data_IF_323094235814
#
_entry.id   IF_323094235814
#
_cell.length_a   1.000
_cell.length_b   1.000
_cell.length_c   1.000
_cell.angle_alpha   90.00
_cell.angle_beta   90.00
_cell.angle_gamma   90.00
#
_symmetry.space_group_name_H-M   'P 1'
#
loop_
_entity.id
_entity.type
_entity.pdbx_description
1 polymer ?
#
# COMPACT_ATOMS: atom_id res chain seq x y z
N UNK A 1 38.13 -25.57 -46.00
CA UNK A 1 38.13 -24.82 -44.95
C UNK A 1 36.94 -24.45 -44.32
N UNK A 2 36.51 -25.41 -43.01
CA UNK A 2 35.59 -25.71 -42.61
C UNK A 2 35.66 -24.95 -41.43
N UNK A 3 34.94 -23.78 -41.10
CA UNK A 3 35.08 -23.96 -39.64
C UNK A 3 33.68 -24.03 -38.83
N UNK A 4 33.73 -24.95 -38.23
CA UNK A 4 32.84 -25.73 -37.50
C UNK A 4 31.93 -24.52 -35.90
N UNK A 5 30.74 -24.28 -36.34
CA UNK A 5 30.55 -23.14 -34.82
C UNK A 5 30.09 -24.53 -33.93
N UNK A 6 30.60 -24.28 -32.74
CA UNK A 6 30.35 -25.33 -31.43
C UNK A 6 29.07 -24.28 -30.70
N UNK A 7 27.51 -24.12 -30.58
CA UNK A 7 26.76 -23.98 -30.11
C UNK A 7 26.34 -24.73 -28.69
N UNK A 8 27.06 -24.57 -27.69
CA UNK A 8 26.77 -24.75 -26.20
C UNK A 8 25.46 -24.68 -25.92
N UNK A 9 24.39 -25.40 -26.12
CA UNK A 9 23.23 -25.41 -25.46
C UNK A 9 23.25 -25.72 -23.82
N UNK A 10 21.83 -25.21 -23.10
CA UNK A 10 21.73 -25.07 -21.86
C UNK A 10 21.06 -26.74 -21.38
N UNK A 11 21.64 -27.98 -21.77
CA UNK A 11 21.42 -29.21 -21.35
C UNK A 11 22.40 -30.27 -21.32
N UNK A 12 23.44 -29.67 -20.95
CA UNK A 12 24.41 -30.31 -20.16
C UNK A 12 25.22 -30.07 -18.94
N UNK A 13 23.92 -29.35 -17.74
CA UNK A 13 24.03 -29.29 -16.80
C UNK A 13 23.84 -29.93 -15.29
N UNK A 14 23.25 -31.03 -15.88
CA UNK A 14 22.72 -31.95 -15.03
C UNK A 14 23.05 -33.82 -15.29
N UNK A 15 24.38 -33.82 -14.58
CA UNK A 15 24.59 -35.14 -14.33
C UNK A 15 26.31 -35.14 -14.06
N UNK A 16 26.51 -34.97 -12.71
CA UNK A 16 27.55 -35.33 -12.17
C UNK A 16 27.39 -35.08 -10.47
N UNK A 17 27.05 -36.47 -9.84
CA UNK A 17 27.00 -36.79 -8.61
C UNK A 17 26.00 -37.94 -7.87
N UNK A 18 27.12 -38.74 -8.38
CA UNK A 18 27.03 -40.43 -7.48
C UNK A 18 27.53 -40.72 -7.18
N UNK A 19 28.68 -41.02 -6.31
CA UNK A 19 29.23 -42.35 -5.98
C UNK A 19 30.21 -42.21 -4.98
N UNK A 20 30.13 -42.22 -3.86
CA UNK A 20 31.13 -43.09 -2.93
C UNK A 20 30.43 -43.18 -1.80
N UNK A 21 30.44 -44.79 -1.65
CA UNK A 21 30.97 -45.67 -1.05
C UNK A 21 30.92 -45.72 0.03
N UNK A 22 29.92 -46.49 0.46
CA UNK A 22 30.29 -47.22 2.35
C UNK A 22 31.27 -48.18 2.02
N UNK A 23 31.65 -47.73 3.63
CA UNK A 23 32.58 -48.33 4.78
C UNK A 23 32.30 -48.90 6.05
N UNK A 24 31.96 -49.55 6.28
CA UNK A 24 31.34 -50.61 7.90
C UNK A 24 32.64 -50.17 8.13
N UNK A 25 32.22 -50.14 9.77
CA UNK A 25 33.20 -50.19 11.19
C UNK A 25 32.13 -50.61 12.23
N UNK A 26 32.14 -51.62 13.03
CA UNK A 26 31.29 -52.09 14.17
C UNK A 26 32.38 -51.65 15.42
N UNK A 27 31.83 -50.57 16.06
CA UNK A 27 32.52 -50.69 17.30
C UNK A 27 31.23 -50.13 18.29
N UNK A 28 30.73 -50.98 19.02
CA UNK A 28 29.96 -51.36 20.55
C UNK A 28 30.82 -50.26 21.54
N UNK A 29 29.91 -48.94 21.89
CA UNK A 29 30.07 -48.62 22.85
C UNK A 29 28.66 -47.26 23.16
N UNK A 30 28.04 -48.15 24.42
CA UNK A 30 27.30 -47.27 25.06
C UNK A 30 27.69 -46.09 25.65
N UNK A 31 27.36 -44.75 25.03
CA UNK A 31 27.55 -43.41 25.53
C UNK A 31 25.73 -42.44 25.16
N UNK A 32 25.31 -42.11 26.31
CA UNK A 32 24.34 -41.53 26.52
C UNK A 32 24.71 -40.00 26.00
N UNK A 33 24.25 -40.03 24.61
CA UNK A 33 24.52 -38.57 24.15
C UNK A 33 22.97 -37.89 24.92
N UNK A 34 23.09 -36.98 25.30
CA UNK A 34 22.34 -36.21 25.86
C UNK A 34 21.77 -35.20 24.47
N UNK A 35 20.84 -34.93 24.40
CA UNK A 35 20.05 -34.65 22.85
C UNK A 35 20.11 -33.12 23.09
N UNK A 36 20.93 -32.11 22.22
CA UNK A 36 21.29 -31.15 21.88
C UNK A 36 19.77 -30.25 22.19
N UNK A 37 18.97 -29.65 23.18
CA UNK A 37 18.26 -29.24 23.03
C UNK A 37 18.00 -27.94 21.66
N UNK A 38 16.51 -27.70 21.61
CA UNK A 38 16.01 -27.52 19.77
C UNK A 38 16.09 -26.20 20.36
N UNK A 39 17.33 -25.62 20.47
CA UNK A 39 16.79 -23.69 20.73
C UNK A 39 15.64 -23.25 19.40
N UNK A 40 14.81 -22.81 20.07
CA UNK A 40 13.91 -22.74 19.39
C UNK A 40 14.47 -21.57 18.91
N UNK A 41 14.53 -21.32 17.87
CA UNK A 41 14.99 -20.04 16.96
C UNK A 41 14.24 -19.16 17.29
N UNK A 42 14.08 -18.19 17.87
CA UNK A 42 13.35 -16.97 17.72
C UNK A 42 13.42 -16.49 15.98
N UNK A 43 11.76 -17.00 15.51
CA UNK A 43 11.28 -16.13 14.09
C UNK A 43 11.98 -15.10 14.50
N UNK A 44 12.52 -14.20 13.97
CA UNK A 44 12.76 -12.50 13.99
C UNK A 44 11.49 -12.06 13.71
N UNK A 45 10.85 -11.11 14.30
CA UNK A 45 9.65 -10.43 14.44
C UNK A 45 9.61 -9.82 12.90
N UNK A 46 9.16 -10.06 12.19
CA UNK A 46 9.19 -9.80 11.06
C UNK A 46 9.15 -7.90 11.03
N UNK A 47 10.20 -7.41 10.54
CA UNK A 47 10.37 -5.67 10.88
C UNK A 47 9.35 -5.27 10.01
N UNK A 48 8.48 -4.26 10.33
CA UNK A 48 7.50 -3.29 9.63
C UNK A 48 8.54 -2.58 8.44
N UNK A 49 8.06 -2.52 7.18
CA UNK A 49 9.13 -1.28 6.10
C UNK A 49 8.33 -0.46 6.40
N UNK A 50 9.10 0.81 6.20
CA UNK A 50 8.53 2.01 6.15
C UNK A 50 8.18 2.67 4.27
N UNK A 51 7.53 3.32 3.99
CA UNK A 51 7.20 4.19 2.86
C UNK A 51 7.37 5.46 2.98
N UNK A 52 7.37 6.24 1.86
CA UNK A 52 6.94 7.41 1.86
C UNK A 52 6.07 7.68 0.73
N UNK A 53 4.56 8.46 0.80
CA UNK A 53 3.80 8.53 -0.19
C UNK A 53 4.15 9.75 -0.76
N UNK A 54 4.60 9.89 -2.05
CA UNK A 54 4.76 11.00 -3.11
C UNK A 54 3.88 12.18 -2.68
N UNK A 55 2.76 12.31 -1.99
CA UNK A 55 2.00 13.08 -1.73
C UNK A 55 2.86 13.85 -0.80
N UNK A 56 3.10 13.16 0.48
CA UNK A 56 3.99 14.24 1.07
C UNK A 56 4.81 15.60 0.82
N UNK A 57 5.99 15.66 -0.20
CA UNK A 57 6.39 16.50 -1.19
C UNK A 57 5.31 17.53 -1.79
N UNK A 58 4.45 17.19 -2.19
CA UNK A 58 3.40 18.37 -2.91
C UNK A 58 2.28 18.81 -2.44
N UNK A 59 1.65 18.24 -1.58
CA UNK A 59 0.49 18.57 -1.51
C UNK A 59 -0.87 18.93 -2.36
N UNK A 60 -0.56 18.95 -3.60
CA UNK A 60 -1.33 19.83 -4.78
C UNK A 60 -1.02 20.97 -5.14
N UNK A 61 0.19 21.59 -4.27
CA UNK A 61 0.54 22.71 -4.97
C UNK A 61 2.09 22.74 -5.61
N UNK A 62 1.98 23.78 -6.24
CA UNK A 62 3.02 24.70 -7.05
C UNK A 62 4.53 25.00 -6.57
N UNK A 63 5.65 24.17 -6.97
CA UNK A 63 5.88 23.74 -7.97
C UNK A 63 5.48 22.32 -7.78
N UNK A 64 5.02 21.35 -8.61
CA UNK A 64 4.98 20.18 -8.42
C UNK A 64 6.44 19.53 -8.75
N UNK A 65 6.46 18.52 -7.90
CA UNK A 65 7.73 17.73 -6.87
C UNK A 65 7.47 16.13 -7.77
N UNK A 66 8.75 15.78 -8.58
CA UNK A 66 8.62 14.86 -9.98
C UNK A 66 8.89 13.96 -9.05
N UNK A 67 8.31 12.73 -9.41
CA UNK A 67 8.34 10.76 -8.60
C UNK A 67 9.95 10.73 -8.90
N UNK A 68 10.66 11.02 -9.52
CA UNK A 68 12.17 10.77 -9.27
C UNK A 68 13.02 11.64 -8.22
N UNK A 69 12.63 13.09 -8.16
CA UNK A 69 13.11 13.55 -7.13
C UNK A 69 12.26 12.79 -5.65
N UNK A 70 11.12 12.76 -5.25
CA UNK A 70 10.82 11.58 -4.02
C UNK A 70 11.65 10.55 -4.11
N UNK A 71 11.62 9.78 -4.77
CA UNK A 71 12.70 8.67 -4.43
C UNK A 71 14.14 8.91 -4.25
N UNK A 72 14.69 10.05 -4.80
CA UNK A 72 15.94 10.60 -4.33
C UNK A 72 15.96 10.96 -2.79
N UNK A 73 14.79 11.36 -2.18
CA UNK A 73 14.37 11.73 -0.96
C UNK A 73 14.76 10.75 -0.19
N UNK A 74 13.35 9.49 -0.55
CA UNK A 74 13.47 8.46 0.13
C UNK A 74 14.71 7.85 0.36
N UNK A 75 15.15 7.55 -0.14
CA UNK A 75 16.92 6.73 -0.47
C UNK A 75 17.41 7.77 0.23
N UNK A 76 18.17 8.91 0.30
CA UNK A 76 18.59 9.67 1.27
C UNK A 76 17.91 9.70 2.48
N UNK A 77 16.90 9.52 2.75
CA UNK A 77 16.25 9.31 4.15
C UNK A 77 16.48 7.80 4.68
N UNK A 78 17.03 7.02 3.73
CA UNK A 78 17.45 5.03 4.70
C UNK A 78 15.82 4.58 4.63
N UNK A 79 14.76 5.63 3.76
CA UNK A 79 13.22 4.35 3.80
C UNK A 79 13.11 3.73 2.28
N UNK A 80 12.56 2.89 2.35
CA UNK A 80 12.63 1.51 1.98
C UNK A 80 11.76 1.60 0.69
N UNK A 81 10.79 2.43 0.74
CA UNK A 81 9.92 2.08 -0.38
C UNK A 81 9.03 3.76 -0.47
N UNK A 82 8.22 3.93 -2.04
CA UNK A 82 7.76 4.90 -2.24
C UNK A 82 6.08 4.85 -2.93
N UNK A 83 5.22 5.21 -2.42
CA UNK A 83 3.75 5.26 -2.84
C UNK A 83 3.52 6.48 -3.63
N UNK A 84 3.14 5.96 -5.17
CA UNK A 84 3.49 7.16 -5.82
C UNK A 84 2.02 7.40 -5.77
N UNK A 85 1.60 8.93 -5.78
CA UNK A 85 0.41 9.38 -5.76
C UNK A 85 -0.05 9.66 -7.73
N UNK A 86 -0.61 9.19 -8.67
CA UNK A 86 -0.89 8.76 -9.95
C UNK A 86 -1.32 10.01 -10.61
N UNK A 87 -1.87 11.10 -9.64
CA UNK A 87 -2.19 13.04 -10.18
C UNK A 87 -0.60 13.27 -10.19
N UNK A 88 0.47 12.98 -9.56
CA UNK A 88 1.91 13.22 -9.13
C UNK A 88 2.89 12.99 -10.63
N UNK A 89 2.76 11.94 -11.29
CA UNK A 89 3.48 11.10 -12.17
C UNK A 89 3.06 12.58 -13.72
N UNK A 90 4.35 12.66 -14.27
CA UNK A 90 4.45 13.56 -15.63
C UNK A 90 3.61 13.17 -16.67
N UNK A 91 3.95 11.50 -17.05
CA UNK A 91 3.48 10.80 -17.79
C UNK A 91 3.04 9.78 -17.57
N UNK A 92 2.53 8.73 -18.53
CA UNK A 92 1.90 7.09 -18.42
C UNK A 92 2.62 6.59 -19.60
N UNK A 93 3.26 6.76 -20.06
CA UNK A 93 4.20 6.39 -21.48
C UNK A 93 4.95 5.37 -20.80
N UNK A 94 5.24 3.68 -21.78
CA UNK A 94 5.82 2.67 -21.00
C UNK A 94 7.16 3.12 -21.45
N UNK A 95 8.24 4.12 -21.35
CA UNK A 95 8.97 4.51 -21.27
C UNK A 95 9.43 5.38 -20.09
N UNK A 96 8.56 6.41 -19.26
CA UNK A 96 8.81 7.12 -18.31
C UNK A 96 8.32 5.97 -17.36
N UNK A 97 7.60 4.81 -17.23
CA UNK A 97 7.06 3.96 -16.26
C UNK A 97 8.33 3.23 -16.01
N UNK A 98 9.30 2.88 -17.32
CA UNK A 98 10.33 1.81 -16.86
C UNK A 98 11.61 2.53 -16.39
N UNK A 99 11.53 3.69 -16.66
CA UNK A 99 12.70 5.09 -16.41
C UNK A 99 12.19 5.23 -14.42
N UNK A 100 11.19 5.36 -14.18
CA UNK A 100 10.93 5.07 -12.80
C UNK A 100 11.40 4.36 -12.05
N UNK A 101 10.71 2.79 -12.45
CA UNK A 101 11.13 1.72 -12.07
C UNK A 101 12.56 1.22 -11.91
N UNK A 102 13.44 1.37 -13.35
CA UNK A 102 15.04 1.58 -13.21
C UNK A 102 15.53 2.55 -11.80
N UNK A 103 15.10 3.74 -11.87
CA UNK A 103 15.16 4.89 -10.83
C UNK A 103 15.04 4.65 -9.49
N UNK A 104 14.18 4.16 -9.30
CA UNK A 104 13.87 3.24 -8.31
C UNK A 104 14.66 1.94 -7.68
N UNK A 105 14.72 1.22 -8.42
CA UNK A 105 15.72 0.11 -8.18
C UNK A 105 17.03 -0.23 -8.41
N UNK A 106 17.51 1.42 -8.78
CA UNK A 106 18.70 1.69 -8.87
C UNK A 106 19.34 2.23 -7.14
N UNK A 107 18.15 3.31 -7.13
CA UNK A 107 18.28 3.55 -5.70
C UNK A 107 17.99 2.52 -4.09
N UNK A 108 17.76 1.40 -4.29
CA UNK A 108 17.14 0.51 -3.14
C UNK A 108 15.83 1.11 -2.86
N UNK A 109 15.31 1.36 -3.26
CA UNK A 109 13.79 1.65 -3.11
C UNK A 109 12.78 0.78 -3.86
N UNK A 110 11.83 0.52 -3.62
CA UNK A 110 10.31 -0.62 -3.65
C UNK A 110 9.28 0.59 -3.66
N UNK A 111 8.59 0.63 -5.18
CA UNK A 111 7.87 1.24 -5.63
C UNK A 111 6.53 0.10 -5.14
N UNK A 112 5.83 0.48 -3.83
CA UNK A 112 4.82 0.09 -3.08
C UNK A 112 3.23 -0.06 -3.11
N UNK A 113 3.05 1.31 -3.87
CA UNK A 113 1.46 1.35 -4.07
C UNK A 113 1.61 2.59 -5.12
N UNK A 114 0.30 2.45 -6.01
CA UNK A 114 0.14 3.77 -6.91
C UNK A 114 -1.22 4.04 -6.24
N UNK A 115 -1.21 5.33 -5.71
CA UNK A 115 -2.62 5.68 -5.08
C UNK A 115 -3.28 6.33 -6.42
N UNK A 116 -4.48 6.01 -6.21
CA UNK A 116 -5.52 6.53 -7.63
C UNK A 116 -6.63 7.26 -6.66
N UNK A 117 -7.08 8.32 -7.36
CA UNK A 117 -8.14 8.56 -7.73
C UNK A 117 -9.55 8.49 -8.41
N UNK A 118 -10.60 7.67 -8.05
CA UNK A 118 -11.75 7.77 -8.77
C UNK A 118 -13.31 7.93 -7.71
N UNK A 119 -14.26 7.72 -8.24
CA UNK A 119 -15.42 7.28 -7.35
C UNK A 119 -16.88 6.40 -7.70
N UNK A 120 -16.61 5.63 -6.76
CA UNK A 120 -18.17 4.63 -7.89
C UNK A 120 -19.20 5.08 -7.02
N UNK A 121 -19.40 6.16 -6.62
CA UNK A 121 -20.77 6.62 -5.92
C UNK A 121 -21.54 7.64 -6.70
N UNK A 122 -22.13 7.02 -8.26
CA UNK A 122 -22.65 7.73 -8.69
C UNK A 122 -23.91 7.60 -9.48
N UNK A 123 -25.15 7.86 -9.46
CA UNK A 123 -26.60 7.35 -10.22
C UNK A 123 -26.02 7.16 -11.30
N UNK A 124 -25.69 7.89 -12.29
CA UNK A 124 -25.65 7.66 -13.51
C UNK A 124 -24.09 6.68 -13.67
N UNK A 125 -24.42 5.78 -14.53
CA UNK A 125 -23.84 3.71 -14.43
C UNK A 125 -22.54 4.53 -15.90
N UNK A 126 -23.25 5.78 -16.49
CA UNK A 126 -21.82 6.25 -17.37
C UNK A 126 -20.59 6.26 -16.63
N UNK A 127 -20.74 7.25 -15.53
CA UNK A 127 -20.24 7.74 -14.60
C UNK A 127 -19.06 6.71 -14.16
N UNK A 128 -19.84 5.78 -13.69
CA UNK A 128 -19.43 4.68 -12.95
C UNK A 128 -18.19 3.86 -13.98
N UNK A 129 -19.13 3.54 -15.13
CA UNK A 129 -18.29 3.12 -16.02
C UNK A 129 -16.83 3.42 -16.31
N UNK A 130 -16.79 4.73 -16.47
CA UNK A 130 -15.23 5.48 -16.65
C UNK A 130 -14.68 5.49 -15.80
N UNK A 131 -15.11 5.59 -14.32
CA UNK A 131 -14.36 5.39 -13.43
C UNK A 131 -13.42 3.71 -12.59
N UNK A 132 -14.57 2.88 -13.47
CA UNK A 132 -13.81 0.97 -13.80
C UNK A 132 -12.46 1.44 -14.93
N UNK A 133 -13.04 1.99 -15.95
CA UNK A 133 -11.86 2.23 -16.89
C UNK A 133 -10.60 2.23 -16.42
N UNK A 134 -10.88 3.57 -15.70
CA UNK A 134 -9.64 4.59 -15.19
C UNK A 134 -8.94 3.37 -13.97
N UNK A 135 -9.72 2.56 -13.28
CA UNK A 135 -8.98 1.62 -12.74
C UNK A 135 -8.41 0.71 -12.92
N UNK A 136 -8.59 0.29 -13.94
CA UNK A 136 -8.34 -0.46 -14.75
C UNK A 136 -7.12 -0.24 -15.17
N UNK A 137 -7.00 0.90 -16.37
CA UNK A 137 -6.00 1.67 -16.72
C UNK A 137 -4.66 1.97 -15.99
N UNK A 138 -5.27 2.00 -14.25
CA UNK A 138 -4.09 2.50 -13.02
C UNK A 138 -3.81 1.08 -12.98
N UNK A 139 -4.55 0.27 -13.17
CA UNK A 139 -4.13 -1.88 -12.07
C UNK A 139 -2.92 -1.89 -13.31
N UNK A 140 -3.15 -1.77 -15.07
CA UNK A 140 -2.26 -2.05 -15.77
C UNK A 140 -0.88 -1.05 -15.86
N UNK A 141 -1.04 0.24 -15.80
CA UNK A 141 0.70 1.26 -15.31
C UNK A 141 0.70 0.82 -13.56
N UNK A 142 0.37 0.60 -12.55
CA UNK A 142 0.98 -0.27 -11.12
C UNK A 142 2.15 -1.93 -11.83
N UNK A 143 0.79 -2.24 -12.65
CA UNK A 143 1.92 -3.50 -13.04
C UNK A 143 2.72 -3.70 -13.96
N UNK A 144 2.93 -2.66 -14.95
CA UNK A 144 4.17 -2.13 -15.77
C UNK A 144 4.84 -1.64 -14.92
N UNK A 145 4.92 -1.08 -13.50
CA UNK A 145 6.23 -0.49 -12.73
C UNK A 145 6.00 -1.83 -12.07
N UNK A 146 5.67 -2.70 -11.65
CA UNK A 146 5.88 -3.72 -10.69
C UNK A 146 5.29 -3.49 -9.52
N UNK A 147 4.40 -1.96 -9.27
CA UNK A 147 3.72 -1.84 -8.41
C UNK A 147 2.61 -2.94 -7.66
N UNK A 148 2.89 -3.65 -6.48
CA UNK A 148 1.31 -4.74 -5.97
C UNK A 148 0.72 -4.16 -5.95
N UNK A 149 0.25 -3.11 -5.25
CA UNK A 149 -1.30 -2.34 -4.84
C UNK A 149 -1.49 -1.06 -5.58
N UNK A 150 -2.49 -1.29 -5.54
CA UNK A 150 -3.46 0.62 -5.69
C UNK A 150 -4.33 0.87 -4.61
N UNK A 151 -4.01 1.90 -4.18
CA UNK A 151 -5.21 2.55 -3.11
C UNK A 151 -6.74 2.81 -4.19
N UNK A 152 -7.39 2.29 -3.43
CA UNK A 152 -8.94 2.74 -3.48
C UNK A 152 -9.78 3.35 -2.96
N UNK A 153 -10.46 4.15 -3.63
CA UNK A 153 -11.48 4.96 -2.46
C UNK A 153 -13.06 4.71 -2.94
N UNK A 154 -14.06 4.57 -1.75
CA UNK A 154 -15.26 4.16 -2.06
C UNK A 154 -16.16 5.23 -3.35
N UNK A 155 -15.55 6.78 -3.34
CA UNK A 155 -16.71 7.39 -3.83
C UNK A 155 -17.24 8.10 -2.49
N UNK A 156 -18.12 9.02 -3.57
CA UNK A 156 -18.72 9.76 -1.69
C UNK A 156 -20.02 10.47 -2.89
N UNK A 157 -21.23 10.91 -2.32
CA UNK A 157 -22.02 11.28 -2.80
C UNK A 157 -21.91 12.69 -3.60
N UNK A 158 -20.98 13.48 -3.28
CA UNK A 158 -20.90 14.53 -4.30
C UNK A 158 -21.68 15.94 -3.63
N UNK A 159 -22.80 15.77 -2.63
CA UNK A 159 -23.24 16.46 -2.23
C UNK A 159 -22.55 18.25 -1.96
N UNK A 160 -21.60 17.64 -0.89
CA UNK A 160 -20.79 18.72 -0.12
C UNK A 160 -20.05 19.09 -1.01
N UNK A 161 -19.75 20.54 -2.23
CA UNK A 161 -19.34 20.29 -3.19
C UNK A 161 -17.91 21.34 -2.88
N UNK A 162 -17.16 21.86 -1.37
CA UNK A 162 -16.30 22.74 -1.05
C UNK A 162 -15.51 21.57 -0.36
N UNK A 163 -14.18 20.93 -0.39
CA UNK A 163 -13.47 20.22 -0.06
C UNK A 163 -13.52 20.48 1.52
N UNK A 164 -13.28 22.20 2.00
CA UNK A 164 -13.22 22.63 3.39
C UNK A 164 -14.21 22.41 4.19
N UNK A 165 -15.78 22.58 3.24
CA UNK A 165 -16.94 22.66 3.87
C UNK A 165 -17.12 20.69 4.28
N UNK A 166 -16.57 20.09 3.66
CA UNK A 166 -16.57 18.66 3.91
C UNK A 166 -15.79 18.32 4.99
N UNK A 167 -14.66 18.97 5.09
CA UNK A 167 -13.80 18.45 6.51
C UNK A 167 -14.35 19.48 7.62
N UNK A 168 -15.05 19.98 7.59
CA UNK A 168 -15.69 21.02 8.95
C UNK A 168 -16.95 19.76 9.51
N UNK A 169 -17.64 19.56 8.26
CA UNK A 169 -18.59 18.69 8.45
C UNK A 169 -17.94 16.95 8.64
N UNK A 170 -16.50 16.67 9.22
CA UNK A 170 -15.86 15.80 9.41
C UNK A 170 -15.78 14.69 8.41
N UNK A 171 -16.09 14.80 7.08
CA UNK A 171 -16.70 13.80 6.16
C UNK A 171 -18.02 13.53 5.78
N UNK A 172 -18.49 14.06 6.82
CA UNK A 172 -20.22 13.86 6.65
C UNK A 172 -20.55 14.46 5.22
N UNK A 173 -21.79 13.71 4.74
CA UNK A 173 -22.18 14.47 3.67
C UNK A 173 -23.82 14.12 3.34
N UNK A 174 -24.93 14.57 3.11
CA UNK A 174 -26.02 14.32 2.85
C UNK A 174 -25.95 12.80 1.36
N UNK A 175 -27.10 12.31 1.87
CA UNK A 175 -27.18 11.05 0.63
C UNK A 175 -27.97 11.66 -0.52
N UNK A 176 -27.84 11.50 -1.47
CA UNK A 176 -28.41 12.38 -2.60
C UNK A 176 -29.56 12.02 -2.47
N UNK A 177 -30.49 13.19 -2.68
CA UNK A 177 -31.75 12.79 -2.73
C UNK A 177 -32.15 12.09 -4.26
N UNK A 178 -33.16 10.92 -3.33
CA UNK A 178 -33.67 9.79 -4.06
C UNK A 178 -32.90 8.77 -4.12
N UNK A 179 -32.03 8.73 -3.37
CA UNK A 179 -31.35 7.30 -2.94
C UNK A 179 -31.24 7.49 -1.92
N UNK A 180 -30.65 5.68 -1.41
CA UNK A 180 -30.24 5.19 -0.33
C UNK A 180 -28.78 5.21 -0.21
N UNK A 181 -28.19 5.13 1.16
CA UNK A 181 -27.27 4.48 1.34
C UNK A 181 -26.71 3.25 1.04
N UNK A 182 -27.67 1.92 0.73
CA UNK A 182 -27.58 0.79 0.28
C UNK A 182 -27.26 0.93 -1.01
N UNK A 183 -28.30 1.63 -1.93
CA UNK A 183 -27.48 2.47 -3.84
C UNK A 183 -26.17 2.34 -3.70
N UNK A 184 -25.83 3.48 -2.29
CA UNK A 184 -24.57 3.53 -2.61
C UNK A 184 -23.36 2.37 -2.65
N UNK A 185 -23.51 1.65 -1.83
CA UNK A 185 -23.30 0.71 -1.15
C UNK A 185 -22.83 -0.38 -2.19
N UNK A 186 -24.15 -0.81 -2.88
CA UNK A 186 -24.46 -1.36 -4.63
C UNK A 186 -23.36 -1.07 -5.61
N UNK A 187 -23.68 -0.03 -5.96
CA UNK A 187 -22.65 0.85 -6.71
C UNK A 187 -21.38 0.50 -6.33
N UNK A 188 -20.77 0.91 -5.37
CA UNK A 188 -19.20 0.61 -5.03
C UNK A 188 -18.55 -1.22 -5.25
N UNK A 189 -19.26 -1.49 -4.64
CA UNK A 189 -19.52 -2.92 -4.88
C UNK A 189 -19.07 -3.57 -6.06
N UNK A 190 -20.34 -3.51 -6.92
CA UNK A 190 -20.61 -3.74 -8.23
C UNK A 190 -19.31 -3.27 -9.32
N UNK A 191 -18.99 -1.92 -8.71
CA UNK A 191 -17.73 -1.57 -9.68
C UNK A 191 -16.25 -1.99 -9.37
N UNK A 192 -15.93 -2.45 -8.01
CA UNK A 192 -14.87 -3.02 -7.69
C UNK A 192 -15.06 -4.42 -8.16
N UNK A 193 -15.90 -5.16 -8.01
CA UNK A 193 -16.44 -6.73 -8.68
C UNK A 193 -15.79 -6.72 -10.39
N UNK A 194 -15.90 -5.58 -10.83
CA UNK A 194 -15.90 -5.49 -11.96
C UNK A 194 -14.08 -4.97 -12.30
N UNK A 195 -13.55 -4.52 -11.41
CA UNK A 195 -12.38 -4.31 -11.16
C UNK A 195 -11.26 -5.90 -11.29
N UNK A 196 -12.16 -6.39 -10.34
CA UNK A 196 -11.15 -7.18 -10.22
C UNK A 196 -10.43 -8.35 -11.07
N UNK A 197 -11.61 -9.08 -12.26
CA UNK A 197 -10.18 -9.41 -13.63
C UNK A 197 -9.22 -9.40 -14.08
N UNK A 198 -9.26 -7.64 -14.15
CA UNK A 198 -8.16 -6.62 -14.65
C UNK A 198 -6.88 -6.84 -13.16
N UNK A 199 -7.08 -7.00 -11.85
CA UNK A 199 -6.48 -7.06 -10.76
C UNK A 199 -5.67 -8.27 -10.60
N UNK A 200 -6.55 -9.20 -11.17
CA UNK A 200 -6.27 -10.85 -10.96
C UNK A 200 -5.10 -11.19 -11.70
N UNK A 201 -5.27 -10.64 -13.74
CA UNK A 201 -4.87 -10.88 -14.33
C UNK A 201 -3.43 -10.40 -14.13
N UNK A 202 -2.98 -9.19 -13.59
CA UNK A 202 -1.85 -8.31 -13.62
C UNK A 202 -1.21 -8.33 -12.48
N UNK A 203 -1.49 -9.00 -11.52
CA UNK A 203 -1.13 -9.33 -9.93
C UNK A 203 -1.19 -8.48 -9.03
N UNK A 204 -2.30 -7.20 -9.04
CA UNK A 204 -2.18 -5.83 -8.47
C UNK A 204 -3.30 -5.93 -7.32
N UNK A 205 -3.18 -5.82 -6.06
CA UNK A 205 -4.09 -6.11 -4.94
C UNK A 205 -4.88 -4.28 -5.15
N UNK A 206 -6.20 -4.42 -4.92
CA UNK A 206 -7.05 -3.13 -4.75
C UNK A 206 -7.40 -2.75 -3.28
N UNK A 207 -6.45 -2.33 -2.65
CA UNK A 207 -6.30 -1.67 -1.33
C UNK A 207 -7.10 -0.71 -0.73
N UNK A 208 -8.88 -1.10 -0.68
CA UNK A 208 -9.78 0.04 -0.54
C UNK A 208 -9.50 0.37 1.00
N UNK A 209 -9.10 2.15 0.88
CA UNK A 209 -9.03 3.11 2.10
C UNK A 209 -9.93 3.25 2.87
N UNK A 210 -9.97 3.40 4.25
CA UNK A 210 -11.28 4.07 5.14
C UNK A 210 -10.83 5.78 4.65
N UNK A 211 -11.57 5.87 3.96
CA UNK A 211 -11.62 7.82 3.34
C UNK A 211 -12.77 8.40 3.21
N UNK A 212 -13.22 9.63 2.66
CA UNK A 212 -14.54 10.26 2.98
C UNK A 212 -15.48 9.06 1.96
N UNK A 213 -16.67 9.68 2.06
CA UNK A 213 -17.70 8.58 1.62
C UNK A 213 -18.24 7.42 2.65
N UNK A 214 -18.33 6.77 1.53
CA UNK A 214 -18.86 5.47 1.98
C UNK A 214 -18.01 5.14 2.99
N UNK A 215 -16.53 4.37 3.17
CA UNK A 215 -15.34 3.80 4.01
C UNK A 215 -15.31 4.98 4.59
N UNK A 216 -16.22 6.47 5.29
CA UNK A 216 -15.37 7.01 6.66
C UNK A 216 -15.45 6.61 7.68
N UNK A 217 -16.41 5.11 7.84
CA UNK A 217 -16.41 4.32 9.18
C UNK A 217 -16.37 2.70 9.27
N UNK A 218 -15.31 2.28 9.66
CA UNK A 218 -15.04 0.59 10.08
C UNK A 218 -16.21 -0.14 9.53
N UNK A 219 -17.55 0.71 10.02
CA UNK A 219 -18.61 -0.55 9.63
C UNK A 219 -18.88 -0.43 8.07
N UNK A 220 -18.90 0.64 7.64
CA UNK A 220 -18.55 0.89 5.75
C UNK A 220 -17.49 0.03 5.45
N UNK A 221 -16.79 0.44 5.29
CA UNK A 221 -14.99 0.25 5.05
C UNK A 221 -15.34 -1.74 4.83
N UNK A 222 -15.98 -2.41 6.16
CA UNK A 222 -15.61 -3.63 6.45
C UNK A 222 -17.27 -4.07 5.86
N UNK A 223 -18.13 -3.01 5.16
CA UNK A 223 -19.26 -3.93 4.59
C UNK A 223 -19.00 -4.05 3.16
N UNK A 224 -18.37 -3.54 2.33
CA UNK A 224 -17.47 -3.82 1.15
C UNK A 224 -16.54 -4.71 1.07
N UNK A 225 -15.35 -4.54 2.21
CA UNK A 225 -14.33 -5.52 2.02
C UNK A 225 -14.78 -7.46 2.26
N UNK A 226 -15.99 -7.10 3.41
CA UNK A 226 -16.37 -8.49 3.77
C UNK A 226 -17.75 -9.05 2.62
N UNK A 227 -18.37 -8.02 2.04
CA UNK A 227 -19.17 -8.39 0.44
C UNK A 227 -18.80 -9.45 -0.81
N UNK A 228 -17.45 -8.79 -0.33
CA UNK A 228 -16.71 -9.33 -2.05
C UNK A 228 -14.90 -10.59 -1.47
N UNK A 229 -15.62 -11.66 -1.95
CA UNK A 229 -14.81 -12.64 -1.58
C UNK A 229 -13.55 -12.80 -2.66
N UNK A 230 -12.60 -11.83 -2.67
CA UNK A 230 -11.23 -11.83 -3.59
C UNK A 230 -10.12 -12.09 -2.72
N UNK A 231 -8.93 -12.77 -3.05
CA UNK A 231 -7.83 -12.09 -2.83
C UNK A 231 -6.95 -11.23 -3.49
N UNK A 232 -7.58 -10.43 -4.24
CA UNK A 232 -7.53 -8.94 -5.10
C UNK A 232 -7.62 -7.80 -4.22
N UNK A 233 -8.74 -8.20 -3.44
CA UNK A 233 -9.61 -6.80 -2.92
C UNK A 233 -9.02 -6.85 -1.31
N UNK A 234 -8.01 -5.85 -0.85
CA UNK A 234 -7.30 -5.54 0.29
C UNK A 234 -7.97 -4.74 0.92
N UNK A 235 -7.43 -4.22 2.23
CA UNK A 235 -7.70 -3.04 3.40
C UNK A 235 -6.76 -2.41 3.40
N UNK A 236 -6.48 -1.25 2.79
CA UNK A 236 -5.38 0.22 3.32
C UNK A 236 -6.37 0.53 4.40
N UNK A 237 -5.53 0.62 5.72
CA UNK A 237 -5.89 1.64 6.82
C UNK A 237 -4.91 3.09 6.61
N UNK A 238 -6.08 3.79 6.57
CA UNK A 238 -5.01 5.57 6.97
C UNK A 238 -5.92 5.69 8.44
N UNK A 239 -4.60 5.85 8.64
CA UNK A 239 -4.50 6.26 10.31
C UNK A 239 -4.94 7.88 10.46
N UNK A 240 -5.61 8.62 9.82
CA UNK A 240 -6.07 10.14 9.95
C UNK A 240 -6.64 10.26 9.12
N UNK A 241 -7.67 9.33 8.50
CA UNK A 241 -9.30 9.58 7.80
C UNK A 241 -10.09 9.13 8.68
N UNK A 242 -10.15 8.80 9.97
CA UNK A 242 -11.12 8.28 11.29
C UNK A 242 -11.02 9.84 11.60
N UNK A 243 -11.75 10.72 12.00
CA UNK A 243 -11.64 12.05 12.00
C UNK A 243 -12.12 12.23 13.72
N UNK A 244 -12.91 11.13 14.08
CA UNK A 244 -13.85 10.93 15.47
C UNK A 244 -13.26 9.67 15.78
N UNK A 245 -12.59 9.79 17.25
CA UNK A 245 -12.09 8.31 17.98
C UNK A 245 -11.26 7.26 17.06
N UNK A 246 -10.56 7.74 16.38
CA UNK A 246 -9.62 7.71 15.94
C UNK A 246 -8.95 5.90 16.30
N UNK A 247 -8.28 5.79 16.86
CA UNK A 247 -7.71 4.31 18.21
C UNK A 247 -8.80 3.22 18.12
N UNK A 248 -9.80 3.50 18.67
CA UNK A 248 -11.20 2.92 18.55
C UNK A 248 -11.46 2.25 17.03
N UNK A 249 -11.27 3.09 16.12
CA UNK A 249 -11.97 2.34 14.48
C UNK A 249 -10.54 2.11 13.65
N UNK A 250 -9.82 2.21 14.41
CA UNK A 250 -8.27 1.77 13.94
C UNK A 250 -8.29 0.41 14.11
N UNK A 251 -8.61 0.00 15.85
CA UNK A 251 -8.63 -1.31 16.34
C UNK A 251 -9.52 -2.42 15.63
N UNK A 252 -11.11 -1.26 15.50
CA UNK A 252 -11.48 -2.33 14.26
C UNK A 252 -10.95 -3.07 13.07
N UNK A 253 -10.24 -1.98 12.27
CA UNK A 253 -10.00 -2.86 11.04
C UNK A 253 -9.31 -2.93 10.79
N UNK A 254 -7.79 -2.82 12.02
CA UNK A 254 -6.31 -3.39 11.62
C UNK A 254 -6.00 -4.65 11.62
N UNK A 255 -6.94 -5.28 11.88
CA UNK A 255 -6.54 -7.09 11.76
C UNK A 255 -6.96 -7.54 10.29
N UNK A 256 -7.39 -6.64 9.41
CA UNK A 256 -7.54 -7.05 7.81
C UNK A 256 -6.85 -5.94 7.16
N UNK A 257 -5.98 -5.42 7.66
CA UNK A 257 -5.08 -4.06 7.13
C UNK A 257 -3.72 -4.99 6.22
N UNK A 258 -4.07 -4.54 4.81
CA UNK A 258 -2.80 -5.01 3.60
C UNK A 258 -1.79 -3.89 3.73
N UNK A 259 -2.15 -2.58 3.55
CA UNK A 259 -1.18 -2.11 3.40
C UNK A 259 -1.60 -0.19 4.49
N UNK A 260 -0.93 0.28 5.27
CA UNK A 260 -1.13 1.57 6.01
C UNK A 260 -0.70 2.56 5.52
N UNK A 261 -1.57 3.76 5.56
CA UNK A 261 -0.70 4.97 5.06
C UNK A 261 -1.17 5.78 6.95
N UNK A 262 0.00 6.43 7.09
CA UNK A 262 -0.04 7.30 8.44
C UNK A 262 0.55 8.60 8.08
N UNK A 263 -0.39 9.43 8.55
CA UNK A 263 -0.74 10.85 8.92
C UNK A 263 0.02 11.76 9.88
N UNK A 264 0.78 12.84 9.07
CA UNK A 264 1.66 13.45 10.37
C UNK A 264 1.32 14.79 9.81
N UNK A 265 1.23 15.37 11.23
CA UNK A 265 0.84 17.19 10.87
C UNK A 265 1.67 17.98 11.40
N UNK A 266 2.99 17.86 11.49
CA UNK A 266 4.08 19.14 11.79
C UNK A 266 3.74 20.69 11.20
N UNK A 267 3.79 21.39 11.86
CA UNK A 267 3.22 22.68 11.93
C UNK A 267 1.65 22.87 11.75
N UNK A 268 0.52 22.10 11.78
CA UNK A 268 -0.42 22.14 11.77
C UNK A 268 -0.57 21.47 10.70
N UNK A 269 -1.94 21.27 10.25
CA UNK A 269 -2.46 20.37 8.90
C UNK A 269 -2.74 21.38 7.79
N UNK A 270 -2.34 20.88 6.85
CA UNK A 270 -2.78 21.34 5.53
C UNK A 270 -4.61 21.80 5.80
N UNK A 271 -5.72 20.75 6.19
CA UNK A 271 -6.82 20.23 5.87
C UNK A 271 -7.33 20.62 7.74
N UNK A 272 -6.84 19.71 8.20
CA UNK A 272 -7.37 19.40 9.70
C UNK A 272 -5.58 19.16 10.97
N UNK A 273 -6.08 18.71 11.66
CA UNK A 273 -4.87 18.27 12.60
C UNK A 273 -5.81 17.23 13.08
N UNK A 274 -4.70 16.06 13.42
CA UNK A 274 -5.20 15.38 14.44
C UNK A 274 -4.13 14.98 15.28
N UNK A 275 -4.42 15.06 16.71
CA UNK A 275 -3.11 14.59 17.41
C UNK A 275 -3.53 13.22 17.69
N UNK A 276 -2.15 12.70 16.71
CA UNK A 276 -1.98 11.18 16.06
C UNK A 276 -0.84 10.60 17.54
N UNK A 277 -1.04 10.24 18.68
CA UNK A 277 0.18 8.80 19.38
C UNK A 277 0.56 8.00 18.72
N UNK A 278 1.10 8.00 17.98
CA UNK A 278 1.76 6.69 17.25
C UNK A 278 2.62 5.58 17.85
N UNK A 279 2.60 5.90 18.91
CA UNK A 279 3.04 4.62 19.79
C UNK A 279 1.74 3.76 20.24
N UNK A 280 0.38 4.44 20.04
CA UNK A 280 -0.87 3.91 20.62
C UNK A 280 -1.18 2.94 19.33
N UNK A 281 -0.76 3.77 17.86
CA UNK A 281 -1.11 2.94 16.74
C UNK A 281 -0.13 1.96 16.40
N UNK A 282 0.85 1.98 16.84
CA UNK A 282 2.05 0.80 16.83
C UNK A 282 1.27 -0.24 17.75
N UNK A 283 1.20 -0.43 18.61
CA UNK A 283 0.66 -1.22 19.12
C UNK A 283 -0.76 -1.91 19.07
N UNK A 284 -1.56 -1.18 18.61
CA UNK A 284 -2.65 -1.65 17.30
C UNK A 284 -2.11 -2.65 16.75
N UNK A 285 -1.27 -2.16 15.79
CA UNK A 285 -0.51 -3.25 14.88
C UNK A 285 0.45 -4.14 14.83
N UNK A 286 0.88 -3.82 16.16
CA UNK A 286 1.59 -4.98 16.50
C UNK A 286 0.41 -6.19 17.09
N UNK A 287 -0.57 -5.77 17.93
CA UNK A 287 -1.57 -6.48 18.42
C UNK A 287 -2.73 -7.23 17.14
N UNK A 288 -2.14 -6.47 15.94
CA UNK A 288 -2.90 -7.19 14.96
C UNK A 288 -2.01 -7.77 14.05
N UNK A 289 -0.63 -8.25 14.70
CA UNK A 289 0.26 -8.58 13.58
C UNK A 289 0.30 -8.69 12.23
N UNK A 290 0.98 -6.91 12.36
CA UNK A 290 0.64 -6.25 11.03
C UNK A 290 2.29 -6.38 10.88
N UNK A 291 2.71 -6.65 9.20
CA UNK A 291 4.13 -6.92 9.05
C UNK A 291 4.16 -6.43 7.58
N UNK A 292 3.32 -5.45 7.44
CA UNK A 292 3.12 -4.81 5.78
C UNK A 292 4.13 -3.22 6.01
N UNK A 293 3.86 -2.89 4.72
CA UNK A 293 4.84 -1.44 4.64
C UNK A 293 3.45 -0.23 5.59
N UNK A 294 4.13 0.34 6.11
CA UNK A 294 3.97 1.83 6.79
C UNK A 294 4.34 3.33 5.34
N UNK A 295 3.24 3.44 4.79
CA UNK A 295 3.71 4.74 4.12
C UNK A 295 3.35 6.06 4.67
N UNK A 296 4.14 6.90 4.82
CA UNK A 296 4.05 7.97 5.21
C UNK A 296 2.79 9.03 4.63
N UNK A 297 2.08 9.60 4.88
CA UNK A 297 1.62 10.81 4.54
C UNK A 297 1.63 12.18 5.29
N UNK A 298 2.50 12.66 4.85
CA UNK A 298 2.93 14.01 5.76
C UNK A 298 1.53 15.43 5.33
N UNK A 299 0.91 16.12 5.78
CA UNK A 299 0.27 16.65 5.76
C UNK A 299 0.34 17.97 6.35
N UNK A 300 1.28 18.34 6.94
CA UNK A 300 1.47 19.23 7.83
C UNK A 300 2.02 20.50 6.97
N UNK A 301 1.72 21.72 7.09
CA UNK A 301 2.32 23.18 7.21
C UNK A 301 3.67 23.05 7.30
N UNK A 302 4.67 22.77 7.69
CA UNK A 302 6.00 22.49 7.71
C UNK A 302 6.52 22.35 6.51
N UNK A 303 7.92 23.05 5.86
CA UNK A 303 8.15 22.59 4.95
C UNK A 303 8.88 21.26 4.94
N UNK A 304 8.04 20.18 3.90
CA UNK A 304 8.02 19.04 3.64
C UNK A 304 9.25 18.39 4.13
N UNK A 305 10.91 18.65 3.83
CA UNK A 305 11.39 18.03 4.15
C UNK A 305 12.11 17.99 5.56
N UNK A 306 11.27 19.04 6.62
CA UNK A 306 11.96 18.83 7.38
C UNK A 306 10.68 18.15 8.11
N UNK A 307 9.30 18.45 7.72
CA UNK A 307 7.94 17.43 8.55
C UNK A 307 7.90 15.64 7.83
N UNK A 308 8.79 15.49 7.01
CA UNK A 308 8.94 14.51 6.63
C UNK A 308 10.07 13.98 7.09
N UNK A 309 11.39 14.26 7.56
CA UNK A 309 12.21 13.77 7.55
C UNK A 309 12.05 13.44 9.23
N UNK A 310 11.12 14.65 10.12
CA UNK A 310 10.68 14.15 11.51
C UNK A 310 9.98 13.18 11.72
N UNK A 311 9.07 13.27 10.41
CA UNK A 311 7.78 11.93 10.55
C UNK A 311 8.83 10.41 10.65
N UNK A 312 9.47 10.56 9.68
CA UNK A 312 10.42 9.47 9.73
C UNK A 312 10.65 8.81 11.04
N UNK A 313 11.98 10.09 11.55
CA UNK A 313 11.98 9.53 12.60
C UNK A 313 11.45 9.33 13.46
N UNK A 314 9.86 9.69 13.71
CA UNK A 314 8.94 8.75 14.78
C UNK A 314 8.30 7.60 14.41
N UNK A 315 8.44 7.58 12.90
CA UNK A 315 8.12 5.90 12.69
C UNK A 315 9.07 5.38 13.27
N UNK A 316 10.71 5.49 12.80
CA UNK A 316 11.41 4.91 13.43
C UNK A 316 11.31 4.22 14.67
N UNK A 317 11.26 5.48 15.77
CA UNK A 317 11.38 5.25 16.94
C UNK A 317 10.27 4.39 18.00
N UNK A 318 9.12 4.09 17.12
CA UNK A 318 7.70 3.11 17.35
C UNK A 318 7.59 2.17 16.77
N UNK A 319 7.71 1.50 15.04
CA UNK A 319 7.65 0.39 14.77
C UNK A 319 8.51 -0.23 14.28
N UNK A 320 9.91 0.14 14.63
CA UNK A 320 11.29 -0.97 14.61
C UNK A 320 11.34 -1.90 15.91
#
# INVERSE_FOLDING_TARGET
MSHSDSSLTRRNFIGTAAAFGAAAATGTGCMTAAKPGAGSAARSAKRIKLGISSYSYWHFRDPKVSIETVIDKTARLGVEGVDILHRQMDAEDNGYLQKLKRHAFTNGVDLICLSIHQDFVDPDPAVRQRNIEHTEKCIELAYKMGIPSIRLNSGRWGTVKSFNKLMELRGKEPILPGYTLDDGFKWCIDSIEKCLPKAAECGVMLALENHWGLTRTPEGLLRIVNAIDSPWLGLLMDTGNFLEEPYKKLEMVAAKADFVQAKTYYGGGEWYTLDLDYQRVADILRKANYTGYISLEFEGKAPADEGVAKSIDLFRSVFS
#
